data_IF_009167121839
#
_entry.id   IF_009167121839
#
_cell.length_a   1.000
_cell.length_b   1.000
_cell.length_c   1.000
_cell.angle_alpha   90.00
_cell.angle_beta   90.00
_cell.angle_gamma   90.00
#
_symmetry.space_group_name_H-M   'P 1'
#
loop_
_entity.id
_entity.type
_entity.pdbx_description
1 polymer ?
#
# COMPACT_ATOMS: atom_id res chain seq x y z
N UNK A 1 -21.97 -25.85 39.45
CA UNK A 1 -22.35 -25.88 38.05
C UNK A 1 -22.33 -24.53 37.36
N UNK A 2 -23.49 -23.40 37.79
CA UNK A 2 -23.93 -22.62 37.06
C UNK A 2 -22.43 -21.76 37.05
N UNK A 3 -21.56 -21.64 37.50
CA UNK A 3 -20.47 -20.97 38.01
C UNK A 3 -19.54 -21.16 37.22
N UNK A 4 -19.51 -22.69 36.90
CA UNK A 4 -18.42 -23.29 35.41
C UNK A 4 -18.98 -23.19 34.56
N UNK A 5 -20.13 -23.03 34.10
CA UNK A 5 -20.85 -22.91 32.65
C UNK A 5 -20.78 -21.20 32.22
N UNK A 6 -20.65 -20.32 33.34
CA UNK A 6 -20.20 -18.92 33.14
C UNK A 6 -19.08 -18.51 32.66
N UNK A 7 -18.23 -19.21 33.28
CA UNK A 7 -16.82 -19.02 32.92
C UNK A 7 -16.17 -19.50 31.78
N UNK A 8 -16.80 -20.70 31.12
CA UNK A 8 -16.98 -21.34 29.73
C UNK A 8 -17.55 -20.26 28.85
N UNK A 9 -18.90 -19.78 29.63
CA UNK A 9 -19.38 -19.26 28.31
C UNK A 9 -18.96 -17.78 27.99
N UNK A 10 -17.82 -17.15 28.89
CA UNK A 10 -17.19 -15.62 29.17
C UNK A 10 -15.96 -16.14 28.08
N UNK A 11 -14.97 -17.37 28.33
CA UNK A 11 -14.03 -17.53 27.36
C UNK A 11 -14.61 -17.72 25.88
N UNK A 12 -15.51 -18.06 25.68
CA UNK A 12 -16.23 -18.51 24.62
C UNK A 12 -16.45 -17.04 23.52
N UNK A 13 -17.09 -15.96 24.32
CA UNK A 13 -17.46 -14.79 24.00
C UNK A 13 -16.10 -14.29 23.70
N UNK A 14 -14.91 -14.10 24.71
CA UNK A 14 -14.11 -13.54 24.29
C UNK A 14 -13.02 -14.03 23.09
N UNK A 15 -12.87 -15.48 23.02
CA UNK A 15 -12.48 -15.79 21.42
C UNK A 15 -13.44 -15.72 20.73
N UNK A 16 -14.91 -15.83 20.28
CA UNK A 16 -15.62 -15.24 19.16
C UNK A 16 -15.35 -13.75 19.08
N UNK A 17 -15.08 -12.84 19.93
CA UNK A 17 -14.85 -11.40 20.03
C UNK A 17 -13.25 -11.10 19.19
N UNK A 18 -12.12 -11.73 19.81
CA UNK A 18 -10.98 -12.22 19.21
C UNK A 18 -11.15 -12.52 17.98
N UNK A 19 -11.78 -13.54 17.19
CA UNK A 19 -11.76 -13.96 15.83
C UNK A 19 -12.43 -13.06 15.13
N UNK A 20 -13.00 -12.57 15.25
CA UNK A 20 -14.54 -11.60 14.71
C UNK A 20 -12.82 -10.13 14.82
N UNK A 21 -12.61 -9.94 15.34
CA UNK A 21 -11.25 -8.82 15.47
C UNK A 21 -10.08 -8.87 14.47
N UNK A 22 -9.59 -10.45 14.31
CA UNK A 22 -8.54 -10.54 13.44
C UNK A 22 -9.51 -10.66 12.05
N UNK A 23 -10.73 -11.43 12.13
CA UNK A 23 -11.34 -11.16 10.97
C UNK A 23 -11.43 -10.13 10.02
N UNK A 24 -11.83 -8.91 11.08
CA UNK A 24 -11.93 -7.34 10.52
C UNK A 24 -10.69 -6.85 10.09
N UNK A 25 -9.73 -6.73 10.92
CA UNK A 25 -8.58 -6.76 10.52
C UNK A 25 -7.51 -7.37 9.52
N UNK A 26 -8.14 -8.28 9.34
CA UNK A 26 -8.00 -9.25 7.58
C UNK A 26 -8.14 -8.60 6.74
N UNK A 27 -9.75 -8.01 6.73
CA UNK A 27 -10.57 -7.76 5.71
C UNK A 27 -10.02 -5.96 5.66
N UNK A 28 -9.65 -5.11 6.48
CA UNK A 28 -9.18 -4.10 6.41
C UNK A 28 -7.78 -3.80 6.02
N UNK A 29 -6.79 -4.76 6.44
CA UNK A 29 -5.70 -5.03 5.72
C UNK A 29 -5.52 -4.91 3.99
N UNK A 30 -6.31 -5.74 3.65
CA UNK A 30 -6.69 -6.43 2.75
C UNK A 30 -7.22 -5.13 1.53
N UNK A 31 -8.20 -4.17 1.61
CA UNK A 31 -8.76 -3.30 1.36
C UNK A 31 -7.64 -2.05 1.57
N UNK A 32 -6.86 -1.77 2.42
CA UNK A 32 -5.56 -1.13 2.01
C UNK A 32 -4.62 -1.25 1.32
N UNK A 33 -3.96 -2.24 1.34
CA UNK A 33 -3.40 -2.92 0.27
C UNK A 33 -4.16 -3.03 -1.52
N UNK A 34 -5.04 -3.19 -1.59
CA UNK A 34 -6.26 -3.05 -2.67
C UNK A 34 -6.12 -1.29 -3.02
N UNK A 35 -6.35 -0.70 -2.29
CA UNK A 35 -5.97 0.96 -2.15
C UNK A 35 -5.15 2.01 -2.58
N UNK A 36 -3.96 0.84 -2.11
CA UNK A 36 -2.48 0.91 -2.36
C UNK A 36 -2.26 0.49 -4.19
N UNK A 37 -2.55 -0.28 -4.26
CA UNK A 37 -2.60 -0.73 -6.10
C UNK A 37 -3.41 -0.21 -6.92
N UNK A 38 -4.61 0.85 -6.52
CA UNK A 38 -5.18 1.61 -7.51
C UNK A 38 -4.76 2.86 -7.27
N UNK A 39 -4.25 3.59 -5.91
CA UNK A 39 -3.58 4.41 -6.40
C UNK A 39 -2.28 4.51 -6.87
N UNK A 40 -1.23 3.29 -6.97
CA UNK A 40 -0.15 3.37 -7.93
C UNK A 40 -0.51 3.46 -9.12
N UNK A 41 -1.56 2.40 -9.60
CA UNK A 41 -2.38 2.51 -10.83
C UNK A 41 -2.54 3.63 -11.49
N UNK A 42 -3.22 4.60 -10.96
CA UNK A 42 -3.16 6.03 -10.51
C UNK A 42 -2.20 6.80 -11.14
N UNK A 43 -1.16 6.80 -10.26
CA UNK A 43 0.07 7.41 -10.65
C UNK A 43 0.66 7.00 -12.11
N UNK A 44 0.81 5.79 -12.64
CA UNK A 44 1.18 5.20 -13.80
C UNK A 44 0.06 5.71 -14.84
N UNK A 45 -0.58 5.88 -14.72
CA UNK A 45 -1.98 6.52 -15.95
C UNK A 45 -1.68 8.01 -15.86
N UNK A 46 -1.44 8.64 -14.70
CA UNK A 46 -1.63 10.05 -14.64
C UNK A 46 -0.07 10.61 -15.46
N UNK A 47 0.97 10.03 -14.92
CA UNK A 47 2.51 9.77 -15.38
C UNK A 47 2.54 9.70 -17.07
N UNK A 48 1.92 8.98 -17.93
CA UNK A 48 1.04 8.97 -18.88
C UNK A 48 0.58 9.93 -19.59
N UNK A 49 -0.10 10.72 -19.04
CA UNK A 49 -0.27 11.98 -19.69
C UNK A 49 0.73 13.09 -19.85
N UNK A 50 0.13 14.00 -21.03
CA UNK A 50 1.06 15.33 -21.42
C UNK A 50 1.11 16.04 -19.89
N UNK A 51 2.48 16.82 -19.83
CA UNK A 51 3.16 17.73 -19.28
C UNK A 51 1.83 18.66 -18.68
N UNK A 52 1.34 19.35 -17.42
CA UNK A 52 0.29 20.37 -17.10
C UNK A 52 0.51 20.28 -15.71
N UNK A 53 -0.01 21.44 -15.11
CA UNK A 53 0.82 21.76 -13.45
C UNK A 53 -0.62 20.54 -13.17
N UNK A 54 -1.73 20.55 -13.26
CA UNK A 54 -2.59 19.96 -12.63
C UNK A 54 -2.18 18.30 -13.02
N UNK A 55 -1.35 17.69 -13.53
CA UNK A 55 -0.88 16.63 -13.80
C UNK A 55 0.01 16.44 -12.76
N UNK A 56 0.96 17.06 -12.45
CA UNK A 56 2.22 17.44 -11.84
C UNK A 56 1.39 17.38 -9.88
N UNK A 57 0.65 18.60 -9.86
CA UNK A 57 -0.32 18.61 -8.59
C UNK A 57 -0.83 17.33 -8.34
N UNK A 58 -1.41 16.26 -9.30
CA UNK A 58 -2.14 15.02 -8.83
C UNK A 58 -1.25 13.90 -8.68
N UNK A 59 0.14 14.12 -9.48
CA UNK A 59 1.39 13.02 -8.64
C UNK A 59 1.77 13.58 -7.54
N UNK A 60 1.87 14.17 -6.94
CA UNK A 60 2.29 14.55 -5.64
C UNK A 60 1.05 14.42 -4.66
N UNK A 61 -0.07 14.44 -5.14
CA UNK A 61 -1.36 13.84 -4.49
C UNK A 61 -1.19 12.69 -3.82
N UNK A 62 -1.00 11.95 -4.85
CA UNK A 62 -0.84 10.53 -5.25
C UNK A 62 0.12 10.09 -4.30
N UNK A 63 1.00 10.81 -4.51
CA UNK A 63 2.34 10.01 -3.73
C UNK A 63 2.50 10.08 -2.22
N UNK A 64 1.76 11.36 -1.21
CA UNK A 64 1.11 11.62 -0.11
C UNK A 64 0.11 10.55 0.20
N UNK A 65 -0.69 10.24 -0.83
CA UNK A 65 -1.74 9.35 -0.55
C UNK A 65 -0.79 7.93 -0.02
N UNK A 66 0.14 7.57 -1.35
CA UNK A 66 0.80 6.14 -0.83
C UNK A 66 1.50 6.29 0.12
N UNK A 67 2.22 7.52 0.97
CA UNK A 67 2.75 7.32 2.25
C UNK A 67 1.53 7.48 3.11
N UNK A 68 0.99 7.88 3.24
CA UNK A 68 -0.57 7.89 4.30
C UNK A 68 -1.08 6.18 4.13
N UNK A 69 -1.10 5.94 3.14
CA UNK A 69 -2.06 4.34 3.16
C UNK A 69 -0.76 3.37 3.61
N UNK A 70 0.46 3.61 3.43
CA UNK A 70 1.65 2.54 4.05
C UNK A 70 1.86 2.93 5.62
N UNK A 71 1.61 3.96 6.21
CA UNK A 71 1.45 4.10 7.53
C UNK A 71 0.19 3.62 7.78
N UNK A 72 -1.03 3.78 7.37
CA UNK A 72 -2.06 2.85 7.85
C UNK A 72 -1.80 1.27 7.85
N UNK A 73 -1.15 1.06 6.73
CA UNK A 73 -0.87 -1.22 6.61
C UNK A 73 0.15 -1.11 7.77
N UNK A 74 1.16 -0.57 7.90
CA UNK A 74 2.13 -0.67 9.06
C UNK A 74 1.15 -0.76 10.76
N UNK A 75 0.26 0.12 10.67
CA UNK A 75 -0.24 0.06 11.98
C UNK A 75 -1.22 -1.01 12.17
N UNK A 76 -1.80 -1.85 10.87
CA UNK A 76 -2.61 -2.59 11.02
C UNK A 76 -1.61 -4.00 10.98
N UNK A 77 -0.53 -3.96 10.23
CA UNK A 77 0.11 -5.32 10.20
C UNK A 77 1.35 -4.92 10.21
N UNK A 78 2.16 -4.67 11.51
CA UNK A 78 3.51 -4.40 11.24
C UNK A 78 4.35 -5.24 10.18
N UNK A 79 4.22 -6.68 10.11
CA UNK A 79 5.04 -7.54 8.80
C UNK A 79 4.44 -7.39 7.37
N UNK A 80 3.44 -6.62 7.68
CA UNK A 80 3.13 -6.85 5.92
C UNK A 80 3.51 -5.28 5.86
N UNK A 81 3.31 -4.19 6.67
CA UNK A 81 3.86 -2.75 6.68
C UNK A 81 5.27 -2.52 5.98
N UNK A 82 5.87 -3.79 7.18
CA UNK A 82 7.61 -3.79 6.88
C UNK A 82 8.03 -4.31 5.28
N UNK A 83 6.96 -5.00 4.37
CA UNK A 83 7.48 -5.20 3.08
C UNK A 83 6.82 -4.23 2.23
N UNK A 84 5.72 -3.45 2.51
CA UNK A 84 5.22 -1.98 1.69
C UNK A 84 6.23 -0.84 1.75
N UNK A 85 6.82 -0.52 3.36
CA UNK A 85 7.48 0.41 3.47
C UNK A 85 8.95 -0.04 2.60
N UNK A 86 9.63 -1.46 2.59
CA UNK A 86 10.77 -2.05 1.30
C UNK A 86 10.54 -1.85 0.30
N UNK A 87 9.24 -1.97 -0.31
CA UNK A 87 8.93 -1.72 -1.19
C UNK A 87 8.65 0.04 -2.06
N UNK A 88 8.12 0.82 -0.88
CA UNK A 88 8.12 2.16 -0.93
C UNK A 88 9.73 2.67 -1.29
N UNK A 89 10.87 2.21 -0.58
CA UNK A 89 11.80 3.02 -0.05
C UNK A 89 12.90 2.52 -1.01
N UNK A 90 12.93 0.89 -1.65
CA UNK A 90 13.85 0.24 -2.50
C UNK A 90 14.22 0.90 -3.66
N UNK A 91 15.29 0.68 -3.89
CA UNK A 91 15.83 1.08 -5.09
C UNK A 91 16.48 0.71 -6.21
N UNK A 92 16.13 1.08 -7.53
CA UNK A 92 16.56 -0.30 -8.59
C UNK A 92 18.13 -0.20 -8.84
N UNK A 93 18.24 -0.66 -9.90
CA UNK A 93 19.92 -0.37 -10.26
C UNK A 93 20.53 0.76 -10.34
N UNK A 94 19.26 1.88 -10.87
CA UNK A 94 19.55 3.32 -11.03
C UNK A 94 19.65 4.28 -9.83
N UNK A 95 19.36 3.99 -8.58
CA UNK A 95 19.32 4.43 -7.39
C UNK A 95 17.55 5.23 -7.77
N UNK A 96 16.82 4.76 -8.15
CA UNK A 96 15.71 5.15 -7.95
C UNK A 96 14.45 4.52 -7.70
N UNK A 97 13.74 5.15 -6.70
CA UNK A 97 12.83 4.57 -5.70
C UNK A 97 11.55 5.88 -6.03
N UNK A 98 10.44 4.83 -5.08
CA UNK A 98 9.09 5.06 -5.31
C UNK A 98 8.88 6.84 -5.20
N UNK A 99 9.88 7.74 -4.22
CA UNK A 99 9.46 8.77 -3.75
C UNK A 99 10.11 10.34 -4.57
N UNK A 100 11.47 9.13 -5.02
CA UNK A 100 12.07 9.98 -5.88
C UNK A 100 11.37 9.89 -7.60
N UNK A 101 11.01 8.99 -8.27
CA UNK A 101 10.69 9.23 -9.51
C UNK A 101 9.30 9.38 -9.15
N UNK A 102 8.42 9.37 -8.35
CA UNK A 102 6.57 10.12 -8.62
C UNK A 102 6.93 11.07 -7.92
N UNK A 103 7.51 11.79 -6.69
CA UNK A 103 7.49 13.33 -6.07
C UNK A 103 9.00 14.09 -6.90
N UNK A 104 9.82 13.87 -6.54
CA UNK A 104 11.23 14.48 -7.38
C UNK A 104 10.93 14.68 -8.41
N UNK A 105 10.46 13.57 -10.09
CA UNK A 105 11.10 13.66 -10.97
C UNK A 105 10.10 13.91 -11.69
N UNK A 106 8.95 13.05 -11.84
CA UNK A 106 7.31 13.45 -12.52
C UNK A 106 6.63 14.06 -11.80
N UNK A 107 6.31 14.67 -10.62
CA UNK A 107 5.76 15.59 -9.82
C UNK A 107 6.16 16.81 -9.49
N UNK A 108 7.31 16.34 -9.54
CA UNK A 108 8.66 17.59 -9.08
C UNK A 108 9.47 18.58 -10.11
N UNK A 109 9.62 17.86 -10.74
CA UNK A 109 10.40 18.46 -12.55
C UNK A 109 8.99 18.84 -13.21
N UNK A 110 8.36 17.99 -13.63
CA UNK A 110 7.77 17.92 -14.02
C UNK A 110 7.92 16.67 -15.59
N UNK A 111 8.95 16.10 -15.28
CA UNK A 111 9.28 15.05 -16.19
C UNK A 111 8.05 14.13 -16.58
N UNK A 112 8.33 13.92 -18.32
CA UNK A 112 7.26 12.95 -18.81
C UNK A 112 7.76 11.92 -18.74
N UNK A 113 6.83 10.41 -18.83
CA UNK A 113 7.29 9.35 -17.53
C UNK A 113 8.19 8.16 -18.61
N UNK A 114 8.29 9.13 -20.48
CA UNK A 114 9.07 8.00 -20.96
C UNK A 114 9.61 6.50 -20.47
N UNK A 115 10.57 5.71 -21.66
CA UNK A 115 10.18 3.90 -21.73
C UNK A 115 11.40 3.92 -19.65
N UNK A 116 11.49 5.10 -19.49
CA UNK A 116 12.81 4.28 -18.56
C UNK A 116 11.70 4.36 -17.50
N UNK A 117 11.14 5.21 -17.20
CA UNK A 117 9.82 5.60 -15.60
C UNK A 117 8.67 5.02 -16.33
N UNK A 118 8.41 4.69 -17.35
CA UNK A 118 7.35 3.68 -17.36
C UNK A 118 7.96 2.07 -16.74
N UNK A 119 8.81 1.76 -17.23
CA UNK A 119 9.10 0.37 -17.05
C UNK A 119 9.45 0.24 -15.29
N UNK A 120 9.86 1.01 -14.77
CA UNK A 120 10.22 1.37 -13.19
C UNK A 120 9.21 1.13 -12.84
N UNK A 121 7.85 1.99 -13.09
CA UNK A 121 6.30 2.27 -12.35
C UNK A 121 5.99 0.80 -12.48
N UNK A 122 5.98 -0.15 -14.01
CA UNK A 122 5.72 -1.16 -13.74
C UNK A 122 6.58 -2.55 -13.41
N UNK A 123 7.36 -2.17 -12.79
CA UNK A 123 8.37 -3.28 -11.92
C UNK A 123 7.38 -3.18 -10.74
N UNK A 124 7.19 -1.85 -10.33
CA UNK A 124 6.90 -1.44 -8.91
C UNK A 124 5.59 -1.90 -8.50
N UNK A 125 4.98 -2.04 -9.42
CA UNK A 125 3.04 -2.43 -9.53
C UNK A 125 3.23 -3.93 -9.42
N UNK A 126 4.11 -4.80 -10.24
CA UNK A 126 4.35 -6.08 -10.00
C UNK A 126 4.60 -6.68 -8.82
N UNK A 127 5.91 -5.75 -8.16
CA UNK A 127 6.25 -6.65 -6.81
C UNK A 127 4.95 -5.87 -5.50
N UNK A 128 4.29 -5.13 -5.73
CA UNK A 128 3.15 -4.61 -4.67
C UNK A 128 2.04 -6.16 -5.28
N UNK A 129 2.12 -6.50 -6.39
CA UNK A 129 0.82 -7.75 -6.32
C UNK A 129 1.32 -8.59 -5.48
N UNK A 130 2.85 -8.86 -5.77
CA UNK A 130 3.56 -10.17 -4.51
C UNK A 130 3.34 -10.21 -3.56
N UNK A 131 3.35 -8.79 -2.96
CA UNK A 131 3.05 -8.40 -1.64
C UNK A 131 1.16 -8.79 -1.07
N UNK A 132 0.51 -8.72 -2.10
CA UNK A 132 -0.32 -8.84 -1.70
C UNK A 132 -0.88 -10.38 -2.01
N UNK A 133 0.02 -11.39 -3.04
CA UNK A 133 -0.08 -12.80 -3.08
C UNK A 133 0.11 -13.30 -1.68
N UNK A 134 0.95 -12.94 -0.84
CA UNK A 134 1.39 -13.18 0.54
C UNK A 134 0.61 -12.95 1.41
N UNK A 135 -0.44 -12.39 1.32
CA UNK A 135 -1.31 -11.96 2.73
C UNK A 135 -2.52 -13.35 2.25
N UNK A 136 -2.32 -13.84 1.25
CA UNK A 136 -3.14 -15.18 1.50
C UNK A 136 -2.66 -16.60 1.27
N UNK A 137 -1.26 -16.47 1.51
CA UNK A 137 -0.52 -17.68 1.90
C UNK A 137 -0.53 -17.93 3.03
#
# INVERSE_FOLDING_TARGET
MAAFTAFLAYRLQRALVESRQQLLKGDHLFKNIQSLIIIFANIHATAKQDWSPDRTAKLRSLSEEVRYIETVIKSLNPDIGTKVEEWLSSTDRHGDSIPKVVDCILGGAGAIIGDKYDNFLYSKASELREILDEIFK
#
